data_IF_642266227754
#
_entry.id   IF_642266227754
#
_cell.length_a   1.000
_cell.length_b   1.000
_cell.length_c   1.000
_cell.angle_alpha   90.00
_cell.angle_beta   90.00
_cell.angle_gamma   90.00
#
_symmetry.space_group_name_H-M   'P 1'
#
loop_
_entity.id
_entity.type
_entity.pdbx_description
1 polymer ?
#
# COMPACT_ATOMS: atom_id res chain seq x y z
N UNK A 1 -6.43 6.60 4.33
CA UNK A 1 -5.38 7.97 3.78
C UNK A 1 -4.32 7.25 3.22
N UNK A 2 -3.23 8.07 2.08
CA UNK A 2 -2.28 7.21 1.94
C UNK A 2 -1.39 8.74 1.88
N UNK A 3 -0.08 8.15 2.16
CA UNK A 3 1.13 9.31 2.18
C UNK A 3 2.88 8.37 1.93
N UNK A 4 3.10 9.12 0.80
CA UNK A 4 4.85 8.27 0.49
C UNK A 4 5.63 8.80 1.52
N UNK A 5 6.25 8.06 1.82
CA UNK A 5 7.41 8.01 2.55
C UNK A 5 9.02 7.51 2.19
N UNK A 6 10.36 8.09 2.77
CA UNK A 6 11.58 7.43 2.30
C UNK A 6 11.91 6.40 3.59
N UNK A 7 12.14 5.56 3.08
CA UNK A 7 12.97 4.46 4.17
C UNK A 7 14.31 5.25 4.28
N UNK A 8 15.23 5.22 5.14
CA UNK A 8 16.63 5.06 5.34
C UNK A 8 16.77 3.76 5.78
N UNK A 9 17.80 3.12 5.09
CA UNK A 9 18.41 1.99 5.44
C UNK A 9 19.89 2.43 5.76
N UNK A 10 20.13 1.09 6.58
CA UNK A 10 21.41 1.35 7.18
C UNK A 10 22.54 1.37 6.54
N UNK A 11 22.72 1.10 4.84
CA UNK A 11 23.49 0.95 3.94
C UNK A 11 22.95 2.37 3.28
N UNK A 12 22.77 3.58 3.33
CA UNK A 12 22.78 4.60 2.43
C UNK A 12 21.80 4.36 1.20
N UNK A 13 20.90 3.36 1.50
CA UNK A 13 19.87 3.25 0.24
C UNK A 13 18.93 3.37 1.02
N UNK A 14 17.78 4.36 0.16
CA UNK A 14 16.97 5.38 0.30
C UNK A 14 15.57 4.68 -0.66
N UNK A 15 14.55 4.06 -0.01
CA UNK A 15 13.76 3.30 -0.60
C UNK A 15 12.33 4.32 -0.46
N UNK A 16 11.61 4.77 -1.31
CA UNK A 16 10.18 5.60 -1.61
C UNK A 16 9.26 4.17 -1.53
N UNK A 17 8.30 5.05 -0.57
CA UNK A 17 6.93 3.84 -0.38
C UNK A 17 6.03 4.89 -0.03
N UNK A 18 4.84 4.12 -0.51
CA UNK A 18 3.42 4.46 0.57
C UNK A 18 2.91 3.84 1.40
N UNK A 19 2.80 4.81 2.27
CA UNK A 19 1.80 3.88 3.50
C UNK A 19 0.87 4.39 3.56
N UNK A 20 -0.14 3.39 4.35
CA UNK A 20 -1.46 3.26 3.83
C UNK A 20 -2.45 3.14 5.35
N UNK A 21 -3.11 4.30 5.77
CA UNK A 21 -3.77 3.62 6.78
C UNK A 21 -5.78 3.23 6.56
N UNK A 22 -5.99 2.24 6.96
CA UNK A 22 -7.35 1.55 6.54
C UNK A 22 -8.51 2.63 7.65
N UNK A 23 -9.80 2.65 6.76
CA UNK A 23 -10.37 2.77 8.26
C UNK A 23 -11.00 1.90 9.17
N UNK A 24 -11.09 2.29 10.08
CA UNK A 24 -11.81 0.89 11.25
C UNK A 24 -12.92 -0.47 10.90
N UNK A 25 -13.76 0.78 9.96
CA UNK A 25 -14.31 -0.47 9.45
C UNK A 25 -14.40 -1.31 8.33
N UNK A 26 -12.72 -1.09 7.63
CA UNK A 26 -11.94 -1.74 6.64
C UNK A 26 -10.98 -2.73 7.44
N UNK A 27 -10.38 -2.41 8.50
CA UNK A 27 -9.69 -3.40 8.91
C UNK A 27 -9.83 -5.28 9.08
N UNK A 28 -10.49 -5.50 9.75
CA UNK A 28 -11.11 -6.26 10.04
C UNK A 28 -10.52 -7.44 8.70
N UNK A 29 -11.22 -7.00 7.70
CA UNK A 29 -11.66 -7.11 6.29
C UNK A 29 -10.38 -7.67 5.21
N UNK A 30 -9.88 -6.83 5.76
CA UNK A 30 -8.29 -6.18 4.79
C UNK A 30 -7.42 -7.50 5.85
N UNK A 31 -7.71 -7.75 6.99
CA UNK A 31 -6.78 -8.55 8.01
C UNK A 31 -6.88 -9.92 7.30
N UNK A 32 -8.09 -10.32 7.26
CA UNK A 32 -8.48 -11.75 6.66
C UNK A 32 -8.25 -11.57 5.05
N UNK A 33 -8.19 -10.64 4.12
CA UNK A 33 -7.66 -11.07 2.86
C UNK A 33 -6.06 -11.22 2.81
N UNK A 34 -5.57 -10.38 3.78
CA UNK A 34 -3.89 -10.27 4.07
C UNK A 34 -3.84 -11.79 4.66
N UNK A 35 -4.14 -12.12 5.46
CA UNK A 35 -3.99 -13.06 5.90
C UNK A 35 -3.80 -14.70 4.87
N UNK A 36 -5.14 -14.58 4.32
CA UNK A 36 -4.81 -15.68 3.05
C UNK A 36 -3.92 -15.44 1.89
N UNK A 37 -3.69 -14.29 1.49
CA UNK A 37 -3.31 -13.91 0.41
C UNK A 37 -1.35 -14.12 0.97
N UNK A 38 -1.27 -13.98 2.12
CA UNK A 38 0.21 -14.03 2.03
C UNK A 38 0.63 -15.36 2.23
N UNK A 39 -0.44 -16.66 3.20
CA UNK A 39 -0.47 -17.93 2.71
C UNK A 39 -0.10 -18.21 1.46
N UNK A 40 -0.42 -17.74 0.66
CA UNK A 40 -0.92 -17.96 -0.51
C UNK A 40 0.21 -17.47 -2.05
N UNK A 41 0.82 -16.30 -1.75
CA UNK A 41 1.90 -15.48 -2.22
C UNK A 41 1.29 -14.76 -3.32
N UNK A 42 -0.35 -14.37 -2.92
CA UNK A 42 -1.25 -13.24 -3.73
C UNK A 42 -1.25 -11.73 -3.77
N UNK A 43 -1.78 -11.37 -4.73
CA UNK A 43 -1.42 -10.06 -4.56
C UNK A 43 -2.47 -9.33 -3.90
N UNK A 44 -2.65 -7.70 -3.80
CA UNK A 44 -3.36 -6.95 -3.85
C UNK A 44 -3.91 -5.84 -4.98
N UNK A 45 -4.98 -5.43 -5.78
CA UNK A 45 -4.64 -4.37 -6.86
C UNK A 45 -5.13 -3.14 -6.27
N UNK A 46 -4.92 -1.91 -6.44
CA UNK A 46 -5.62 -1.07 -6.30
C UNK A 46 -6.27 -0.40 -7.46
N UNK A 47 -7.52 -0.28 -7.55
CA UNK A 47 -7.89 0.84 -8.52
C UNK A 47 -8.17 2.42 -8.61
N UNK A 48 -8.19 2.88 -9.78
CA UNK A 48 -9.04 4.23 -9.26
C UNK A 48 -9.89 4.46 -10.70
N UNK A 49 -11.28 5.19 -10.59
CA UNK A 49 -11.77 4.78 -12.05
C UNK A 49 -11.56 3.75 -13.17
N UNK A 50 -11.71 2.38 -12.64
CA UNK A 50 -11.98 1.49 -13.26
C UNK A 50 -10.23 1.09 -14.00
N UNK A 51 -9.25 2.08 -13.49
CA UNK A 51 -7.79 1.80 -14.12
C UNK A 51 -7.25 1.21 -12.47
N UNK A 52 -6.52 0.02 -13.05
CA UNK A 52 -5.38 -0.55 -11.66
C UNK A 52 -4.10 0.69 -11.96
N UNK A 53 -3.86 1.30 -10.75
CA UNK A 53 -2.95 1.99 -10.18
C UNK A 53 -1.57 1.37 -9.15
N UNK A 54 -1.82 -0.06 -9.03
CA UNK A 54 -0.61 -0.44 -8.25
C UNK A 54 -1.54 -1.91 -8.06
N UNK A 55 -0.26 -2.48 -8.07
CA UNK A 55 -0.57 -4.34 -7.42
C UNK A 55 0.89 -4.33 -6.61
N UNK A 56 0.37 -5.32 -5.47
CA UNK A 56 1.33 -5.55 -4.85
C UNK A 56 1.41 -6.59 -4.39
N UNK A 57 2.06 -7.46 -4.12
CA UNK A 57 2.30 -8.60 -3.32
C UNK A 57 2.19 -8.95 -1.74
N UNK A 58 1.41 -9.54 -1.58
CA UNK A 58 1.07 -9.80 0.18
C UNK A 58 1.79 -10.59 1.08
N UNK A 59 3.06 -10.12 1.45
CA UNK A 59 4.10 -10.63 2.51
C UNK A 59 3.28 -11.16 3.51
N UNK A 60 2.55 -10.64 4.48
CA UNK A 60 1.89 -10.67 5.38
C UNK A 60 0.65 -10.55 6.22
N UNK A 61 -0.11 -10.93 7.03
CA UNK A 61 -1.10 -11.06 7.40
C UNK A 61 -0.86 -8.96 7.57
N UNK A 62 -2.34 -8.39 7.99
CA UNK A 62 -1.82 -6.67 8.00
C UNK A 62 -3.26 -6.60 8.78
N UNK A 63 -3.26 -6.56 10.37
CA UNK A 63 -4.16 -6.65 11.11
C UNK A 63 -4.26 -5.02 11.91
N UNK A 64 -3.08 -4.37 11.61
CA UNK A 64 -2.91 -3.12 12.64
C UNK A 64 -3.99 -1.89 11.76
N UNK A 65 -4.54 -2.38 10.25
CA UNK A 65 -4.89 -1.04 9.71
C UNK A 65 -3.82 -0.27 8.88
N UNK A 66 -2.67 -0.41 9.02
CA UNK A 66 -1.70 0.16 8.61
C UNK A 66 -0.70 -0.68 7.71
N UNK A 67 -0.54 -0.48 6.56
CA UNK A 67 0.34 -1.06 5.32
C UNK A 67 1.39 -0.39 4.36
N UNK A 68 2.01 -0.68 3.90
CA UNK A 68 3.00 -0.06 3.06
C UNK A 68 3.16 -0.80 1.61
N UNK A 69 3.12 -0.17 0.79
CA UNK A 69 3.27 -0.27 -0.58
C UNK A 69 4.47 -0.11 -0.63
N UNK A 70 5.43 -0.81 -1.16
CA UNK A 70 7.01 -0.81 -1.57
C UNK A 70 7.92 -1.40 -2.49
N UNK A 71 8.63 -1.54 -2.87
CA UNK A 71 9.22 -1.36 -4.40
C UNK A 71 10.13 -0.57 -4.93
N UNK A 72 10.70 0.08 -5.59
CA UNK A 72 11.98 0.62 -6.58
C UNK A 72 11.01 1.91 -6.86
N UNK A 73 10.17 2.31 -6.31
CA UNK A 73 9.95 4.10 -6.89
C UNK A 73 10.74 4.71 -6.75
N UNK A 74 10.40 5.95 -7.63
CA UNK A 74 10.73 7.34 -7.17
C UNK A 74 10.22 8.23 -6.73
N UNK A 75 11.16 9.44 -6.03
CA UNK A 75 9.67 10.12 -5.43
C UNK A 75 8.53 10.64 -6.13
N UNK A 76 8.63 10.80 -6.88
CA UNK A 76 7.53 11.39 -8.01
C UNK A 76 6.59 10.32 -8.33
N UNK A 77 6.83 8.87 -8.24
CA UNK A 77 6.06 7.42 -8.47
C UNK A 77 5.17 7.56 -6.99
N UNK A 78 5.77 7.64 -5.85
CA UNK A 78 5.22 7.49 -5.02
C UNK A 78 4.65 7.94 -4.44
N UNK A 79 4.62 9.36 -4.42
CA UNK A 79 3.90 10.48 -4.22
C UNK A 79 2.58 10.26 -5.30
N UNK A 80 2.51 10.28 -6.40
CA UNK A 80 1.71 10.15 -7.50
C UNK A 80 0.93 9.46 -6.96
N UNK A 81 0.89 8.00 -6.76
CA UNK A 81 0.49 6.34 -6.02
C UNK A 81 -0.48 7.32 -5.37
N UNK A 82 0.34 7.50 -3.88
CA UNK A 82 -0.09 8.37 -2.78
C UNK A 82 -1.49 9.52 -2.88
N UNK A 83 -1.08 10.20 -4.00
CA UNK A 83 -2.50 11.25 -4.31
C UNK A 83 -3.64 10.54 -5.33
N UNK A 84 -3.02 9.62 -6.16
CA UNK A 84 -4.18 8.73 -6.84
C UNK A 84 -5.47 7.63 -5.48
N UNK A 85 -4.90 7.33 -4.70
CA UNK A 85 -5.41 6.44 -3.85
C UNK A 85 -5.86 7.61 -2.80
N UNK A 86 -5.70 8.40 -2.25
CA UNK A 86 -6.12 9.58 -1.88
C UNK A 86 -7.54 10.12 -2.95
N UNK A 87 -7.56 10.34 -3.73
CA UNK A 87 -8.58 10.90 -4.57
C UNK A 87 -9.48 9.68 -5.19
N UNK A 88 -9.31 8.47 -5.03
CA UNK A 88 -10.01 7.61 -4.88
C UNK A 88 -11.08 7.47 -3.93
N UNK A 89 -10.22 7.75 -3.09
CA UNK A 89 -11.12 7.54 -1.65
C UNK A 89 -11.86 8.79 -1.52
N UNK A 90 -12.28 9.80 -2.42
CA UNK A 90 -13.25 10.92 -2.02
C UNK A 90 -14.38 10.28 -2.43
N UNK A 91 -15.20 10.58 -1.09
CA UNK A 91 -16.75 9.82 -0.62
C UNK A 91 -17.61 10.18 -1.92
#
# INVERSE_FOLDING_TARGET
SAVYQLKSGNSKEYEYMVSLKLKDSGKEKFAEATKKLASSKGYISTYMDDKCISTATVKEEISGGEATISGNFTADEAKALADQINGGALP
#
